data_IF_472255082554
#
_entry.id   IF_472255082554
#
_cell.length_a   1.000
_cell.length_b   1.000
_cell.length_c   1.000
_cell.angle_alpha   90.00
_cell.angle_beta   90.00
_cell.angle_gamma   90.00
#
_symmetry.space_group_name_H-M   'P 1'
#
loop_
_entity.id
_entity.type
_entity.pdbx_description
1 polymer ?
#
# COMPACT_ATOMS: atom_id res chain seq x y z
N UNK A 1 25.89 -4.07 27.51
CA UNK A 1 25.77 -5.48 26.41
C UNK A 1 24.22 -5.08 25.62
N UNK A 2 24.06 -3.65 25.88
CA UNK A 2 22.86 -3.04 25.37
C UNK A 2 23.49 -1.20 23.99
N UNK A 3 23.06 -1.92 23.19
CA UNK A 3 23.10 -0.71 21.40
C UNK A 3 22.60 -1.25 21.08
N UNK A 4 22.22 -2.60 20.68
CA UNK A 4 21.46 -3.21 19.43
C UNK A 4 20.59 -2.24 19.01
N UNK A 5 19.58 -2.57 20.21
CA UNK A 5 17.82 -1.70 20.02
C UNK A 5 17.98 -0.46 19.42
N UNK A 6 19.12 0.41 20.07
CA UNK A 6 18.94 2.05 19.47
C UNK A 6 19.30 2.09 17.91
N UNK A 7 19.33 1.20 17.11
CA UNK A 7 19.62 1.39 15.38
C UNK A 7 18.70 0.50 15.00
N UNK A 8 17.63 -0.01 15.77
CA UNK A 8 16.30 -0.52 14.93
C UNK A 8 14.96 0.35 15.28
N UNK A 9 15.13 1.18 16.19
CA UNK A 9 14.52 1.95 16.45
C UNK A 9 14.27 3.73 15.25
N UNK A 10 15.50 3.85 15.00
CA UNK A 10 15.71 5.20 13.97
C UNK A 10 15.59 4.23 12.41
N UNK A 11 16.20 2.67 12.00
CA UNK A 11 15.84 2.27 10.93
C UNK A 11 14.33 1.89 10.47
N UNK A 12 13.59 1.57 11.72
CA UNK A 12 12.24 1.32 11.66
C UNK A 12 11.48 2.79 11.45
N UNK A 13 11.88 3.86 11.81
CA UNK A 13 10.87 5.28 11.59
C UNK A 13 11.48 5.98 10.25
N UNK A 14 12.67 5.24 9.80
CA UNK A 14 12.82 5.67 8.19
C UNK A 14 12.53 4.87 7.22
N UNK A 15 12.36 3.69 7.76
CA UNK A 15 11.60 2.55 6.74
C UNK A 15 9.98 3.09 7.15
N UNK A 16 9.18 3.41 7.73
CA UNK A 16 8.17 4.20 7.98
C UNK A 16 7.86 5.87 7.14
N UNK A 17 9.01 6.04 7.23
CA UNK A 17 9.19 7.81 6.88
C UNK A 17 9.13 7.10 4.90
N UNK A 18 9.63 6.41 4.19
CA UNK A 18 9.56 6.12 3.14
C UNK A 18 8.67 5.32 2.62
N UNK A 19 7.73 4.49 3.10
CA UNK A 19 6.71 3.72 2.42
C UNK A 19 5.94 4.79 2.94
N UNK A 20 5.45 5.37 3.78
CA UNK A 20 4.14 6.46 3.66
C UNK A 20 4.74 7.69 2.49
N UNK A 21 5.86 7.93 1.80
CA UNK A 21 5.97 8.82 0.79
C UNK A 21 5.75 7.99 -0.36
N UNK A 22 6.46 6.37 -0.39
CA UNK A 22 6.34 6.04 -1.69
C UNK A 22 4.57 5.65 -2.03
N UNK A 23 4.05 5.52 -0.39
CA UNK A 23 2.28 5.15 -0.99
C UNK A 23 1.45 6.81 -1.29
N UNK A 24 1.51 7.95 -0.97
CA UNK A 24 1.73 9.32 -1.18
C UNK A 24 1.75 9.80 -2.54
N UNK A 25 2.79 9.40 -3.13
CA UNK A 25 3.39 9.80 -4.24
C UNK A 25 2.31 8.60 -5.24
N UNK A 26 1.98 7.36 -4.46
CA UNK A 26 1.24 6.60 -5.84
C UNK A 26 -0.46 6.66 -5.39
N UNK A 27 -0.85 6.91 -4.02
CA UNK A 27 -2.19 7.53 -4.40
C UNK A 27 -2.43 8.83 -5.00
N UNK A 28 -1.34 9.68 -5.12
CA UNK A 28 -1.49 10.74 -6.31
C UNK A 28 -1.32 10.98 -7.58
N UNK A 29 -1.04 9.78 -7.83
CA UNK A 29 -0.30 9.19 -8.97
C UNK A 29 -1.78 8.08 -9.61
N UNK A 30 -2.39 7.21 -9.14
CA UNK A 30 -3.74 6.71 -8.74
C UNK A 30 -4.63 8.17 -8.97
N UNK A 31 -5.00 8.92 -8.15
CA UNK A 31 -5.56 10.09 -8.07
C UNK A 31 -5.62 11.21 -9.42
N UNK A 32 -4.87 11.22 -10.00
CA UNK A 32 -4.37 12.38 -11.11
C UNK A 32 -4.33 11.24 -12.64
N UNK A 33 -4.65 9.83 -12.44
CA UNK A 33 -5.00 9.45 -14.03
C UNK A 33 -6.65 9.18 -14.37
N UNK A 34 -6.46 9.52 -15.44
CA UNK A 34 -7.84 9.32 -16.47
C UNK A 34 -8.54 8.04 -15.90
N UNK A 35 -9.71 7.86 -15.72
CA UNK A 35 -10.68 7.26 -14.92
C UNK A 35 -10.62 6.13 -16.18
N UNK A 36 -10.50 6.10 -17.56
CA UNK A 36 -10.61 5.64 -18.55
C UNK A 36 -9.40 4.32 -18.68
N UNK A 37 -8.28 5.26 -18.46
CA UNK A 37 -6.85 4.69 -18.29
C UNK A 37 -6.77 3.63 -17.19
N UNK A 38 -7.43 3.83 -16.13
CA UNK A 38 -7.40 3.03 -15.20
C UNK A 38 -8.33 1.92 -15.05
N UNK A 39 -9.27 1.82 -15.80
CA UNK A 39 -10.20 1.08 -15.78
C UNK A 39 -10.24 -0.11 -16.98
N UNK A 40 -8.88 0.61 -17.83
CA UNK A 40 -8.03 -0.14 -19.23
C UNK A 40 -7.85 -0.85 -18.98
N UNK A 41 -8.14 -2.50 -18.99
CA UNK A 41 -7.19 -3.79 -19.28
C UNK A 41 -6.64 -3.29 -20.64
N UNK A 42 -5.03 -3.71 -20.59
CA UNK A 42 -4.03 -3.68 -21.88
C UNK A 42 -4.19 -4.97 -22.47
N UNK A 43 -3.67 -4.97 -23.81
CA UNK A 43 -3.71 -6.13 -24.04
C UNK A 43 -2.17 -7.08 -23.92
N UNK A 44 -2.73 -8.56 -23.35
CA UNK A 44 -1.74 -9.04 -22.92
C UNK A 44 -1.85 -9.08 -21.53
N UNK A 45 -2.73 -8.57 -20.52
CA UNK A 45 -2.88 -8.18 -19.19
C UNK A 45 -4.22 -9.00 -19.02
N UNK A 46 -4.34 -9.66 -17.66
CA UNK A 46 -5.31 -10.18 -17.68
C UNK A 46 -6.46 -9.02 -16.25
N UNK A 47 -5.78 -8.05 -16.17
CA UNK A 47 -6.38 -6.97 -15.07
C UNK A 47 -6.37 -5.86 -15.51
N UNK A 48 -6.65 -4.52 -14.97
CA UNK A 48 -6.98 -3.24 -15.21
C UNK A 48 -6.06 -2.93 -14.01
N UNK A 49 -5.46 -1.87 -14.31
CA UNK A 49 -4.52 -0.95 -13.08
C UNK A 49 -5.47 -1.00 -12.19
N UNK A 50 -6.63 -0.22 -12.14
CA UNK A 50 -7.58 -0.39 -10.93
C UNK A 50 -7.73 -1.45 -10.00
N UNK A 51 -7.73 -2.72 -10.77
CA UNK A 51 -7.98 -3.84 -10.25
C UNK A 51 -6.29 -3.86 -9.48
N UNK A 52 -5.52 -3.57 -10.21
CA UNK A 52 -3.85 -4.04 -9.27
C UNK A 52 -4.13 -3.06 -8.20
N UNK A 53 -4.68 -1.66 -8.21
CA UNK A 53 -4.25 -1.26 -6.85
C UNK A 53 -5.91 -1.59 -5.59
N UNK A 54 -6.91 -2.08 -6.47
CA UNK A 54 -7.49 -2.68 -5.20
C UNK A 54 -6.83 -3.75 -4.75
N UNK A 55 -6.31 -4.77 -5.30
CA UNK A 55 -5.29 -5.85 -4.67
C UNK A 55 -4.37 -5.38 -3.92
N UNK A 56 -3.98 -4.24 -4.20
CA UNK A 56 -2.69 -3.66 -3.30
C UNK A 56 -3.36 -3.27 -1.76
N UNK A 57 -4.65 -2.40 -2.11
CA UNK A 57 -5.10 -2.03 -1.08
C UNK A 57 -5.62 -2.60 0.42
N UNK A 58 -6.17 -4.17 -0.48
CA UNK A 58 -6.61 -5.31 0.42
C UNK A 58 -5.50 -5.83 0.92
N UNK A 59 -4.02 -6.19 0.42
CA UNK A 59 -2.94 -6.54 0.63
C UNK A 59 -2.15 -5.71 2.10
N UNK A 60 -2.45 -4.44 1.61
CA UNK A 60 -1.73 -3.46 2.74
C UNK A 60 -3.02 -3.48 3.98
N UNK A 61 -3.95 -3.35 3.73
CA UNK A 61 -5.21 -3.60 4.92
C UNK A 61 -5.24 -5.21 5.97
N UNK A 62 -4.80 -6.51 4.66
CA UNK A 62 -4.44 -7.27 5.49
C UNK A 62 -3.45 -7.29 6.20
N UNK A 63 -2.33 -6.86 5.80
CA UNK A 63 -1.01 -6.54 6.51
C UNK A 63 -1.24 -5.48 7.90
N UNK A 64 -1.77 -4.72 7.84
CA UNK A 64 -2.02 -3.80 9.16
C UNK A 64 -2.93 -4.71 9.73
N UNK A 65 -3.81 -5.57 9.67
CA UNK A 65 -4.50 -5.91 10.62
C UNK A 65 -4.02 -7.34 10.98
N UNK A 66 -2.81 -7.76 10.23
CA UNK A 66 -1.99 -8.75 10.87
C UNK A 66 -1.02 -8.04 12.29
N UNK A 67 -0.36 -6.71 11.99
CA UNK A 67 0.37 -6.04 12.57
C UNK A 67 -0.42 -5.64 14.02
N UNK A 68 -1.77 -5.41 14.09
CA UNK A 68 -2.84 -5.34 15.38
C UNK A 68 -3.16 -6.53 16.03
N UNK A 69 -3.23 -7.85 15.55
CA UNK A 69 -3.43 -8.83 16.31
C UNK A 69 -4.69 -8.65 15.57
N UNK A 70 -5.50 -8.22 15.01
CA UNK A 70 -7.08 -8.27 14.12
C UNK A 70 -7.34 -9.05 13.28
N UNK A 71 -8.51 -9.51 12.96
CA UNK A 71 -9.17 -10.57 11.47
C UNK A 71 -8.70 -9.50 10.47
N UNK A 72 -8.62 -10.62 9.63
CA UNK A 72 -8.39 -9.46 8.42
C UNK A 72 -10.21 -9.24 7.71
N UNK A 73 -9.85 -8.26 7.15
CA UNK A 73 -11.53 -8.09 6.32
C UNK A 73 -11.52 -7.46 4.76
N UNK A 74 -12.30 -8.04 4.19
CA UNK A 74 -12.16 -7.31 2.85
C UNK A 74 -12.85 -5.97 2.85
N UNK A 75 -11.75 -5.21 2.32
CA UNK A 75 -12.52 -3.68 1.78
C UNK A 75 -13.51 -3.23 1.09
N UNK A 76 -14.40 -2.25 1.61
CA UNK A 76 -15.38 -2.09 0.62
C UNK A 76 -15.24 -1.65 -0.40
N UNK A 77 -15.95 -2.03 -1.67
CA UNK A 77 -16.01 -1.73 -2.91
C UNK A 77 -16.37 -0.61 -3.65
N UNK A 78 -15.03 0.41 -3.31
CA UNK A 78 -15.31 1.85 -3.78
C UNK A 78 -15.35 2.05 -5.67
N UNK A 79 -15.79 3.07 -5.71
CA UNK A 79 -15.87 3.50 -7.48
C UNK A 79 -14.54 3.81 -7.32
N UNK A 80 -14.05 3.70 -8.54
CA UNK A 80 -12.57 3.91 -9.44
C UNK A 80 -11.88 5.43 -9.05
N UNK A 81 -12.47 6.11 -8.71
CA UNK A 81 -12.30 7.71 -8.33
C UNK A 81 -11.77 7.76 -6.59
N UNK A 82 -12.15 6.83 -6.30
CA UNK A 82 -12.03 6.28 -4.78
C UNK A 82 -10.71 5.60 -4.49
N UNK A 83 -9.89 4.83 -5.46
CA UNK A 83 -8.81 4.24 -5.16
C UNK A 83 -7.56 4.94 -4.27
N UNK A 84 -7.66 6.08 -5.09
CA UNK A 84 -6.42 6.77 -4.45
C UNK A 84 -6.11 6.96 -2.53
N UNK A 85 -7.51 7.36 -2.59
CA UNK A 85 -7.81 7.53 -0.87
C UNK A 85 -7.88 6.27 -0.32
N UNK A 86 -8.43 5.29 -0.80
CA UNK A 86 -8.55 3.84 0.05
C UNK A 86 -7.05 3.55 0.44
N UNK A 87 -6.04 3.52 -1.34
CA UNK A 87 -4.87 2.86 -0.64
C UNK A 87 -4.21 3.66 -0.09
N UNK A 88 -4.13 5.10 0.44
CA UNK A 88 -3.81 5.93 1.08
C UNK A 88 -4.03 5.48 2.84
N UNK A 89 -5.20 5.35 3.18
CA UNK A 89 -6.02 4.96 4.85
C UNK A 89 -5.47 3.41 4.96
N UNK A 90 -5.24 3.01 4.09
CA UNK A 90 -4.81 1.58 4.21
C UNK A 90 -3.34 1.56 4.25
N UNK A 91 -2.84 2.15 3.69
CA UNK A 91 -1.10 1.88 3.38
C UNK A 91 -0.98 2.96 4.79
N UNK A 92 -1.28 4.04 5.94
CA UNK A 92 -1.26 4.68 6.62
C UNK A 92 -1.45 4.22 7.69
N UNK A 93 -2.61 3.30 7.87
CA UNK A 93 -2.55 1.91 8.91
C UNK A 93 -1.34 1.39 9.09
N UNK A 94 -1.01 0.71 7.90
CA UNK A 94 0.01 0.04 8.03
C UNK A 94 1.47 0.49 8.12
N UNK A 95 1.50 1.80 8.19
CA UNK A 95 2.86 2.60 8.29
C UNK A 95 2.57 2.93 9.78
N UNK A 96 1.84 2.97 10.54
CA UNK A 96 1.28 2.64 11.62
C UNK A 96 1.14 1.81 12.54
N UNK A 97 0.58 0.98 12.17
CA UNK A 97 1.22 -0.84 13.37
C UNK A 97 2.33 -1.52 12.72
N UNK A 98 2.79 -1.82 11.48
CA UNK A 98 3.60 -2.62 10.69
C UNK A 98 5.26 -2.53 11.35
N UNK A 99 5.38 -3.68 11.59
CA UNK A 99 6.99 -3.77 12.08
C UNK A 99 7.64 -3.86 10.64
N UNK A 100 9.37 -3.70 11.08
CA UNK A 100 10.05 -3.81 9.84
C UNK A 100 9.96 -5.29 8.73
N UNK A 101 9.74 -5.87 9.22
CA UNK A 101 8.93 -7.55 7.94
C UNK A 101 7.41 -6.55 6.80
N UNK A 102 6.59 -6.02 7.90
CA UNK A 102 5.05 -6.14 7.67
C UNK A 102 5.68 -4.65 6.44
N UNK A 103 6.40 -3.73 7.02
CA UNK A 103 7.01 -2.68 5.90
C UNK A 103 7.59 -3.22 4.87
N UNK A 104 8.81 -3.82 4.50
CA UNK A 104 9.39 -4.95 3.52
C UNK A 104 8.54 -5.14 2.63
N UNK A 105 7.25 -5.62 3.06
CA UNK A 105 6.53 -6.62 2.22
C UNK A 105 5.51 -5.74 1.77
N UNK A 106 5.04 -4.37 2.42
CA UNK A 106 4.48 -2.99 1.83
C UNK A 106 5.36 -2.77 0.78
N UNK A 107 6.23 -2.42 0.77
CA UNK A 107 7.64 -2.12 -0.47
C UNK A 107 7.17 -2.53 -1.72
N UNK A 108 6.60 -4.15 -1.74
CA UNK A 108 6.84 -4.81 -2.74
C UNK A 108 5.31 -4.85 -3.09
N UNK A 109 4.33 -4.87 -2.52
CA UNK A 109 3.13 -4.40 -3.17
C UNK A 109 2.69 -3.09 -3.75
N UNK A 110 3.52 -2.01 -3.23
CA UNK A 110 3.41 -0.40 -4.00
C UNK A 110 4.53 -0.61 -5.06
N UNK A 111 5.36 -1.47 -4.90
CA UNK A 111 5.97 -1.89 -6.57
C UNK A 111 4.88 -2.33 -7.22
N UNK A 112 4.22 -3.15 -6.98
CA UNK A 112 3.37 -4.07 -7.91
C UNK A 112 2.58 -3.02 -8.50
N UNK A 113 1.78 -2.01 -7.74
CA UNK A 113 1.22 -1.01 -8.12
C UNK A 113 1.47 -0.29 -8.78
N UNK A 114 2.70 0.19 -8.28
CA UNK A 114 3.57 1.37 -9.18
C UNK A 114 3.77 0.66 -10.60
N UNK A 115 3.80 -0.46 -11.06
CA UNK A 115 3.85 -1.38 -12.26
C UNK A 115 2.78 -1.29 -13.43
N UNK A 116 1.64 -1.32 -12.35
CA UNK A 116 0.60 -0.98 -13.12
C UNK A 116 -0.21 0.13 -13.70
N UNK A 117 0.13 0.79 -13.14
CA UNK A 117 -0.34 2.28 -13.14
C UNK A 117 0.68 3.00 -14.68
#
# INVERSE_FOLDING_TARGET
MEDTDELGAPALRAARAELSRSLDLQADRVRSLPLTRLERVRPGEDASPADAVRAGAQALADLAADAEGEPRRALPRLATHGLGDQLAVVGHDLAAAGDGAALAVAHEVLARVRRAL
#
